data_IF_838066065538
#
_entry.id   IF_838066065538
#
_cell.length_a   1.000
_cell.length_b   1.000
_cell.length_c   1.000
_cell.angle_alpha   90.00
_cell.angle_beta   90.00
_cell.angle_gamma   90.00
#
_symmetry.space_group_name_H-M   'P 1'
#
loop_
_entity.id
_entity.type
_entity.pdbx_description
1 polymer ?
#
# COMPACT_ATOMS: atom_id res chain seq x y z
N UNK A 1 -8.22 1.16 -4.85
CA UNK A 1 -7.74 0.53 -3.50
C UNK A 1 -7.63 -1.46 -3.73
N UNK A 2 -7.19 -1.94 -5.15
CA UNK A 2 -7.50 -3.52 -5.70
C UNK A 2 -6.68 -4.04 -4.63
N UNK A 3 -5.26 -3.59 -4.62
CA UNK A 3 -3.99 -4.48 -3.87
C UNK A 3 -4.14 -4.65 -2.38
N UNK A 4 -4.55 -3.77 -1.45
CA UNK A 4 -4.75 -3.52 -0.44
C UNK A 4 -5.65 -5.10 -0.45
N UNK A 5 -6.87 -5.09 -0.40
CA UNK A 5 -7.77 -5.94 -1.07
C UNK A 5 -7.32 -7.87 -0.32
N UNK A 6 -6.64 -7.63 -1.96
CA UNK A 6 -6.32 -8.91 -2.57
C UNK A 6 -5.34 -9.60 -1.46
N UNK A 7 -4.36 -8.15 -1.26
CA UNK A 7 -3.11 -8.67 0.15
C UNK A 7 -3.98 -9.05 0.89
N UNK A 8 -4.89 -8.55 1.33
CA UNK A 8 -5.52 -9.32 2.98
C UNK A 8 -6.06 -10.90 2.70
N UNK A 9 -6.59 -10.88 1.44
CA UNK A 9 -7.11 -12.33 0.85
C UNK A 9 -6.05 -12.98 1.33
N UNK A 10 -4.85 -12.66 0.51
CA UNK A 10 -3.52 -13.96 0.71
C UNK A 10 -2.99 -13.94 2.02
N UNK A 11 -3.36 -13.25 2.88
CA UNK A 11 -2.73 -13.37 4.11
C UNK A 11 -3.84 -14.17 5.09
N UNK A 12 -5.30 -13.57 4.70
CA UNK A 12 -5.80 -14.90 5.57
C UNK A 12 -6.06 -16.10 5.03
N UNK A 13 -5.97 -16.42 3.92
CA UNK A 13 -5.17 -17.60 3.28
C UNK A 13 -4.12 -18.59 4.31
N UNK A 14 -3.27 -17.60 4.15
CA UNK A 14 -1.94 -18.11 4.94
C UNK A 14 -1.66 -18.12 6.25
N UNK A 15 -3.15 -17.15 7.05
CA UNK A 15 -2.97 -17.94 8.51
C UNK A 15 -3.71 -18.63 8.59
N UNK A 16 -4.59 -19.24 7.88
CA UNK A 16 -5.72 -20.78 7.86
C UNK A 16 -5.37 -21.70 7.56
N UNK A 17 -3.62 -21.98 6.72
CA UNK A 17 -2.55 -22.66 6.35
C UNK A 17 -1.59 -22.35 7.78
N UNK A 18 -1.45 -21.55 8.91
CA UNK A 18 -0.48 -21.63 10.13
C UNK A 18 0.93 -21.12 9.55
N UNK A 19 0.79 -20.11 8.16
CA UNK A 19 1.79 -19.96 7.68
C UNK A 19 2.26 -18.62 7.90
N UNK A 20 3.47 -17.90 8.28
CA UNK A 20 3.97 -17.07 9.05
C UNK A 20 4.67 -16.13 7.68
N UNK A 21 4.12 -15.14 7.01
CA UNK A 21 4.22 -13.99 6.25
C UNK A 21 4.43 -12.91 6.24
N UNK A 22 5.91 -12.59 7.00
CA UNK A 22 5.79 -11.37 7.54
C UNK A 22 6.04 -9.92 6.33
N UNK A 23 6.93 -10.38 5.21
CA UNK A 23 6.91 -9.50 3.60
C UNK A 23 5.70 -9.29 3.83
N UNK A 24 4.57 -10.51 3.37
CA UNK A 24 3.62 -10.12 3.01
C UNK A 24 2.24 -8.82 3.42
N UNK A 25 2.54 -9.42 4.84
CA UNK A 25 2.25 -8.71 5.73
C UNK A 25 2.26 -7.01 5.96
N UNK A 26 3.61 -6.81 6.06
CA UNK A 26 4.17 -5.40 5.70
C UNK A 26 3.90 -4.67 4.46
N UNK A 27 3.88 -5.95 3.10
CA UNK A 27 3.90 -5.32 1.77
C UNK A 27 1.83 -4.47 1.73
N UNK A 28 0.90 -5.65 2.89
CA UNK A 28 -0.30 -4.73 2.86
C UNK A 28 -0.25 -3.80 3.92
N UNK A 29 0.35 -3.56 4.53
CA UNK A 29 0.42 -2.89 5.65
C UNK A 29 0.81 -1.35 4.61
N UNK A 30 1.69 -1.06 4.00
CA UNK A 30 2.15 -0.18 2.85
C UNK A 30 0.96 0.42 1.83
N UNK A 31 0.14 -0.58 1.50
CA UNK A 31 -1.18 -0.42 0.83
C UNK A 31 -2.56 0.21 1.72
N UNK A 32 -2.60 -0.52 2.59
CA UNK A 32 -3.81 0.45 4.09
C UNK A 32 -3.24 1.96 4.25
N UNK A 33 -1.72 2.19 4.67
CA UNK A 33 -1.14 3.32 4.72
C UNK A 33 -1.65 4.61 3.13
N UNK A 34 -0.97 3.74 2.58
CA UNK A 34 -1.32 4.47 1.12
C UNK A 34 -3.01 4.79 1.13
N UNK A 35 -4.03 4.27 1.27
CA UNK A 35 -5.42 4.47 1.63
C UNK A 35 -5.66 5.40 2.75
N UNK A 36 -5.08 5.36 3.74
CA UNK A 36 -4.72 6.14 4.94
C UNK A 36 -4.89 7.38 4.36
N UNK A 37 -3.51 7.51 3.89
CA UNK A 37 -3.09 9.03 3.31
C UNK A 37 -3.73 10.22 2.28
N UNK A 38 -5.11 8.88 1.99
CA UNK A 38 -5.83 9.43 0.65
C UNK A 38 -5.36 9.28 -0.70
N UNK A 39 -4.05 8.62 -0.90
CA UNK A 39 -3.46 8.46 -2.07
C UNK A 39 -4.26 6.45 -2.57
N UNK A 40 -5.31 6.41 -2.38
CA UNK A 40 -5.57 5.07 -2.55
C UNK A 40 -6.35 4.62 -3.82
N UNK A 41 -6.52 5.91 -5.06
CA UNK A 41 -6.37 6.05 -6.24
C UNK A 41 -5.58 5.63 -6.85
N UNK A 42 -4.23 5.88 -6.60
CA UNK A 42 -3.23 5.72 -7.39
C UNK A 42 -3.52 4.24 -7.36
N UNK A 43 -2.20 3.76 -8.68
CA UNK A 43 -1.45 2.33 -9.49
C UNK A 43 -1.00 1.89 -7.52
N UNK A 44 -0.54 0.76 -7.82
CA UNK A 44 0.02 -0.20 -7.08
C UNK A 44 1.59 0.91 -6.84
N UNK A 45 2.35 1.31 -7.94
CA UNK A 45 3.11 1.69 -8.23
C UNK A 45 3.23 3.25 -7.02
N UNK A 46 2.12 3.93 -6.78
CA UNK A 46 2.00 4.94 -5.70
C UNK A 46 2.30 5.15 -4.25
N UNK A 47 3.10 3.62 -3.99
CA UNK A 47 3.78 3.32 -2.70
C UNK A 47 4.58 4.25 -2.67
N UNK A 48 5.45 4.44 -3.40
CA UNK A 48 6.36 5.27 -3.94
C UNK A 48 6.38 6.71 -3.38
N UNK A 49 5.17 6.95 -3.23
CA UNK A 49 4.98 8.08 -2.45
C UNK A 49 5.26 8.44 -0.56
N UNK A 50 4.92 7.53 -0.65
CA UNK A 50 5.40 7.11 0.92
C UNK A 50 6.67 6.81 1.18
N UNK A 51 7.30 6.19 -0.06
CA UNK A 51 8.79 6.13 0.64
C UNK A 51 9.64 7.38 0.12
N UNK A 52 9.28 8.03 -1.15
CA UNK A 52 10.26 9.13 -1.64
C UNK A 52 9.38 10.54 -1.63
N UNK A 53 9.53 11.23 -0.09
CA UNK A 53 8.80 11.84 0.23
C UNK A 53 8.64 13.42 -0.34
N UNK A 54 9.96 13.59 -1.22
CA UNK A 54 10.04 14.59 -2.47
C UNK A 54 9.25 14.50 -3.30
N UNK A 55 8.95 13.19 -3.43
CA UNK A 55 7.83 12.68 -5.03
C UNK A 55 6.42 13.32 -4.68
N UNK A 56 5.95 13.22 -3.55
CA UNK A 56 4.77 14.30 -2.98
C UNK A 56 4.90 15.65 -3.15
N UNK A 57 5.90 16.45 -2.84
CA UNK A 57 5.85 17.81 -2.77
C UNK A 57 5.83 18.19 -4.27
N UNK A 58 6.80 17.44 -4.94
CA UNK A 58 6.48 18.02 -6.61
C UNK A 58 5.10 17.80 -7.47
N UNK A 59 3.95 16.97 -6.69
CA UNK A 59 2.57 16.60 -6.97
C UNK A 59 2.12 17.70 -6.73
N UNK A 60 2.49 18.44 -5.35
CA UNK A 60 1.38 19.51 -4.73
C UNK A 60 1.87 20.49 -5.77
N UNK A 61 3.14 20.92 -5.86
CA UNK A 61 3.53 22.13 -6.58
C UNK A 61 2.86 21.89 -8.04
N UNK A 62 2.61 20.74 -8.60
CA UNK A 62 2.19 20.89 -10.23
C UNK A 62 0.20 21.02 -10.13
N UNK A 63 -0.20 20.77 -9.10
CA UNK A 63 -2.12 21.45 -8.69
C UNK A 63 -1.85 22.13 -8.24
N UNK A 64 -0.96 23.28 -7.98
CA UNK A 64 -1.34 24.78 -7.71
C UNK A 64 -0.85 25.30 -8.77
#
# INVERSE_FOLDING_TARGET
AHAAKDSGIALNLARSLGLDLPLARATKEQYDRMIAEGLGELDKSGIAELTFKDRSALRKKAAD
#
